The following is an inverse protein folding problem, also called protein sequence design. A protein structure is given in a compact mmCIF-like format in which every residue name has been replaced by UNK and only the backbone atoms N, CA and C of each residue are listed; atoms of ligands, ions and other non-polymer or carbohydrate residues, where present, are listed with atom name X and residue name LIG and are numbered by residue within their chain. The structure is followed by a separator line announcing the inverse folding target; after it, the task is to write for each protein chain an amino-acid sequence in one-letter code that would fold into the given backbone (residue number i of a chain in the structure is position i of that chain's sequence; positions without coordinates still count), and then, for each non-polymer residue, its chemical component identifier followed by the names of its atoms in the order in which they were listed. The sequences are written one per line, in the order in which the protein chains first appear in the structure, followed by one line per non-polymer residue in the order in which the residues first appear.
data_IF_861274078343
#
_entry.id   IF_861274078343
#
_cell.length_a   1.000
_cell.length_b   1.000
_cell.length_c   1.000
_cell.angle_alpha   90.00
_cell.angle_beta   90.00
_cell.angle_gamma   90.00
#
_symmetry.space_group_name_H-M   'P 1'
#
loop_
_entity.id
_entity.type
_entity.pdbx_description
1 polymer ?
#
# COMPACT_ATOMS: atom_id res chain seq x y z
N UNK A 1 -9.29 4.35 20.55
CA UNK A 1 -9.43 3.70 19.18
C UNK A 1 -7.79 3.52 19.40
N UNK A 2 -7.10 2.53 19.92
CA UNK A 2 -5.59 1.96 19.92
C UNK A 2 -5.23 1.84 18.38
N UNK A 3 -3.72 2.12 18.12
CA UNK A 3 -3.71 1.91 16.75
C UNK A 3 -1.92 0.68 17.50
N UNK A 4 -2.53 -0.63 17.45
CA UNK A 4 -1.32 -1.38 18.10
C UNK A 4 -0.18 -1.26 16.85
N UNK A 5 0.92 -1.12 17.67
CA UNK A 5 2.49 -0.97 17.14
C UNK A 5 3.20 -2.52 17.15
N UNK A 6 3.32 -3.02 16.02
CA UNK A 6 3.82 -4.00 15.66
C UNK A 6 5.33 -3.74 15.23
N UNK A 7 6.10 -4.84 15.90
CA UNK A 7 7.62 -5.14 14.99
C UNK A 7 7.63 -6.32 14.06
N UNK A 8 7.80 -6.02 12.80
CA UNK A 8 7.81 -6.67 11.64
C UNK A 8 9.38 -7.23 11.42
N UNK A 9 9.75 -8.59 11.26
CA UNK A 9 11.00 -8.74 10.45
C UNK A 9 10.63 -8.76 9.14
N UNK A 10 11.16 -7.85 8.39
CA UNK A 10 11.61 -8.25 6.71
C UNK A 10 12.75 -9.24 6.29
N UNK A 11 12.83 -9.59 5.14
CA UNK A 11 13.85 -10.94 4.66
C UNK A 11 15.09 -10.37 4.35
N UNK A 12 15.36 -9.00 4.82
CA UNK A 12 17.13 -8.45 5.02
C UNK A 12 17.27 -8.29 6.45
N UNK A 13 16.83 -9.44 7.45
CA UNK A 13 16.59 -9.37 8.43
C UNK A 13 16.55 -8.43 9.50
N UNK A 14 16.24 -7.38 9.17
CA UNK A 14 15.84 -6.19 9.66
C UNK A 14 14.37 -5.81 10.20
N UNK A 15 14.58 -5.58 11.16
CA UNK A 15 12.97 -4.97 12.25
C UNK A 15 12.99 -3.84 11.78
N UNK A 16 11.43 -3.91 11.51
CA UNK A 16 10.89 -2.72 11.19
C UNK A 16 9.25 -1.92 12.12
N UNK A 17 9.36 -0.83 12.26
CA UNK A 17 8.01 -0.55 13.28
C UNK A 17 7.22 -0.10 12.54
N UNK A 18 6.01 -1.12 12.65
CA UNK A 18 4.45 -0.81 11.99
C UNK A 18 3.65 -0.82 12.79
N UNK A 19 2.91 0.71 12.15
CA UNK A 19 1.40 0.58 13.33
C UNK A 19 0.21 0.13 12.35
N UNK A 20 -0.29 -0.38 13.18
CA UNK A 20 -1.78 -0.90 12.07
C UNK A 20 -2.52 0.01 12.22
N UNK A 21 -2.72 0.45 11.18
CA UNK A 21 -4.19 1.27 10.61
C UNK A 21 -4.87 0.76 10.70
N UNK A 22 -5.62 -0.36 10.47
CA UNK A 22 -7.09 -1.15 10.17
C UNK A 22 -7.91 -0.62 10.16
N UNK A 23 -8.51 -0.29 11.76
CA UNK A 23 -9.55 0.18 12.34
C UNK A 23 -9.63 1.98 12.13
N UNK A 24 -8.33 2.66 11.79
CA UNK A 24 -8.38 3.72 11.28
C UNK A 24 -9.05 4.26 9.98
N UNK A 25 -8.25 3.04 8.92
CA UNK A 25 -8.62 2.85 7.56
C UNK A 25 -10.25 2.87 7.28
N UNK A 26 -10.70 1.74 8.04
CA UNK A 26 -12.37 2.23 8.55
C UNK A 26 -13.03 3.42 8.49
N UNK A 27 -12.54 4.21 9.26
CA UNK A 27 -13.14 5.57 9.64
C UNK A 27 -12.78 6.69 8.15
N UNK A 28 -12.09 6.37 8.13
CA UNK A 28 -11.70 7.90 7.11
C UNK A 28 -11.98 7.72 5.74
N UNK A 29 -12.83 8.85 5.78
CA UNK A 29 -13.11 9.04 3.89
C UNK A 29 -11.98 8.84 2.66
N UNK A 30 -12.15 7.52 2.41
CA UNK A 30 -10.78 7.56 1.03
C UNK A 30 -11.09 8.47 0.09
N UNK A 31 -9.75 9.46 -0.19
CA UNK A 31 -10.08 10.05 -1.43
C UNK A 31 -9.69 8.94 -2.73
N UNK A 32 -11.10 8.19 -3.49
CA UNK A 32 -10.50 7.55 -4.58
C UNK A 32 -10.11 8.16 -6.04
N UNK A 33 -8.56 8.12 -6.11
CA UNK A 33 -8.02 8.65 -7.45
C UNK A 33 -7.99 7.01 -8.27
N UNK A 34 -8.23 7.16 -9.57
CA UNK A 34 -7.63 5.95 -11.09
C UNK A 34 -6.62 5.83 -10.84
N UNK A 35 -5.93 4.55 -10.47
CA UNK A 35 -4.82 4.26 -10.33
C UNK A 35 -4.76 3.24 -11.54
N UNK A 36 -4.56 3.34 -12.92
CA UNK A 36 -4.32 2.20 -13.82
C UNK A 36 -3.27 1.22 -13.63
N UNK A 37 -3.46 -0.24 -13.89
CA UNK A 37 -2.98 -1.17 -13.45
C UNK A 37 -1.68 -1.40 -14.08
N UNK A 38 -0.36 -1.68 -13.83
CA UNK A 38 0.74 -1.74 -14.30
C UNK A 38 0.30 -2.80 -15.68
N UNK A 39 0.41 -3.47 -16.00
CA UNK A 39 0.07 -3.98 -17.33
C UNK A 39 -0.52 -3.14 -18.26
N UNK A 40 -1.69 -2.30 -17.94
CA UNK A 40 -2.61 -1.13 -18.70
C UNK A 40 -1.31 -0.34 -18.76
N UNK A 41 -0.45 0.13 -18.15
CA UNK A 41 0.69 1.19 -18.45
C UNK A 41 1.73 0.31 -19.58
N UNK A 42 2.18 -0.91 -18.66
CA UNK A 42 2.82 -1.33 -20.23
C UNK A 42 2.51 -1.74 -21.24
N UNK A 43 1.11 -2.59 -21.60
CA UNK A 43 0.73 -2.42 -22.78
C UNK A 43 0.55 -0.64 -23.61
N UNK A 44 0.00 -0.04 -23.06
CA UNK A 44 0.25 1.19 -23.58
C UNK A 44 1.44 2.03 -24.42
N UNK A 45 2.65 1.23 -23.38
CA UNK A 45 3.87 2.04 -23.93
C UNK A 45 4.39 0.62 -25.25
N UNK A 46 4.35 -0.38 -24.99
CA UNK A 46 4.64 -0.93 -25.77
C UNK A 46 3.90 -1.57 -27.14
N UNK A 47 2.97 -0.85 -27.04
CA UNK A 47 1.69 -0.47 -28.22
C UNK A 47 2.02 0.85 -28.99
N UNK A 48 2.74 1.49 -28.58
CA UNK A 48 3.02 2.78 -28.55
C UNK A 48 4.52 3.11 -29.68
N UNK A 49 4.93 1.88 -30.40
CA UNK A 49 5.59 1.42 -31.06
C UNK A 49 5.18 1.35 -32.80
#
# INVERSE_FOLDING_TARGET
MEAPILFIFKKNNNLYFYMNYKDLNKIYIKNYYFLSFISEILNRVLNSK
#
